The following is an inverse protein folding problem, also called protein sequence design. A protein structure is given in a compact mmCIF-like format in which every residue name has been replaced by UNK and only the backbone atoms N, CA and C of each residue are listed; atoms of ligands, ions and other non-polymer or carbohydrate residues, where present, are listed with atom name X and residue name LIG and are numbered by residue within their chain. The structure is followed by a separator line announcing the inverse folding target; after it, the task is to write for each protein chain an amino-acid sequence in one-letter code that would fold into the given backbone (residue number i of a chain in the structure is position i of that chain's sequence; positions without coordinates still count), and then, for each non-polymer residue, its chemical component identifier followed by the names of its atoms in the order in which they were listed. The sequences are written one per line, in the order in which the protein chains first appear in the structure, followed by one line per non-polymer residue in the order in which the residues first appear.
data_IF_708683601987
#
_entry.id   IF_708683601987
#
_cell.length_a   1.000
_cell.length_b   1.000
_cell.length_c   1.000
_cell.angle_alpha   90.00
_cell.angle_beta   90.00
_cell.angle_gamma   90.00
#
_symmetry.space_group_name_H-M   'P 1'
#
loop_
_entity.id
_entity.type
_entity.pdbx_description
1 polymer ?
#
# COMPACT_ATOMS: atom_id res chain seq x y z
N UNK A 1 14.05 1.17 5.48
CA UNK A 1 13.40 0.43 5.67
C UNK A 1 12.09 0.88 5.19
N UNK A 2 11.24 0.29 4.12
CA UNK A 2 10.70 0.22 3.39
C UNK A 2 9.12 0.53 4.23
N UNK A 3 8.79 -0.08 5.16
CA UNK A 3 7.87 0.11 5.94
C UNK A 3 8.28 0.71 7.33
N UNK A 4 7.37 1.69 7.44
CA UNK A 4 7.69 2.53 8.48
C UNK A 4 5.54 3.31 9.55
N UNK A 5 5.68 2.43 10.65
CA UNK A 5 4.51 2.68 11.20
C UNK A 5 4.50 3.90 12.13
N UNK A 6 3.28 4.83 11.79
CA UNK A 6 3.04 5.73 12.88
C UNK A 6 1.55 5.52 13.26
N UNK A 7 1.68 5.25 14.49
CA UNK A 7 0.22 5.16 14.96
C UNK A 7 -0.68 4.32 14.32
N UNK A 8 -1.90 4.63 14.39
CA UNK A 8 -2.27 3.48 13.31
C UNK A 8 -2.65 3.65 12.15
N UNK A 9 -1.12 4.95 11.25
CA UNK A 9 -0.88 4.34 9.75
C UNK A 9 0.15 3.86 9.14
N UNK A 10 0.71 3.28 8.54
CA UNK A 10 1.73 2.71 8.09
C UNK A 10 2.16 3.63 6.64
N UNK A 11 3.32 3.82 6.21
CA UNK A 11 3.63 3.94 4.99
C UNK A 11 4.54 3.24 4.19
N UNK A 12 4.45 3.14 3.22
CA UNK A 12 5.16 2.02 2.16
C UNK A 12 5.86 2.94 1.04
N UNK A 13 7.27 2.42 1.09
CA UNK A 13 7.66 3.70 0.29
C UNK A 13 8.27 2.63 -1.00
N UNK A 14 7.68 2.41 -2.13
CA UNK A 14 8.15 1.91 -3.31
C UNK A 14 8.35 2.33 -4.57
N UNK A 15 8.96 3.65 -3.99
CA UNK A 15 9.26 4.27 -5.57
C UNK A 15 10.76 3.67 -6.28
N UNK A 16 10.19 3.58 -7.33
CA UNK A 16 11.48 2.39 -8.44
C UNK A 16 11.99 1.13 -8.52
N UNK A 17 10.00 0.46 -7.62
CA UNK A 17 10.12 -0.37 -7.50
C UNK A 17 9.38 -1.70 -8.83
N UNK A 18 9.90 -2.74 -8.97
CA UNK A 18 8.86 -3.39 -10.31
C UNK A 18 7.59 -3.78 -9.90
N UNK A 19 6.83 -3.73 -10.69
CA UNK A 19 5.56 -4.21 -10.22
C UNK A 19 5.03 -5.28 -9.45
N UNK A 20 5.65 -6.18 -9.73
CA UNK A 20 5.65 -7.79 -9.26
C UNK A 20 6.02 -7.61 -8.15
N UNK A 21 7.30 -7.04 -7.82
CA UNK A 21 8.09 -7.45 -6.79
C UNK A 21 7.42 -6.21 -5.51
N UNK A 22 6.72 -5.08 -6.16
CA UNK A 22 5.79 -4.28 -4.99
C UNK A 22 4.17 -5.15 -4.41
N UNK A 23 3.77 -5.57 -5.32
CA UNK A 23 2.61 -6.72 -4.90
C UNK A 23 3.13 -7.49 -3.97
N UNK A 24 4.40 -8.46 -4.22
CA UNK A 24 4.73 -9.42 -3.40
C UNK A 24 5.22 -8.59 -2.15
N UNK A 25 5.64 -7.04 -1.79
CA UNK A 25 6.15 -6.88 -0.68
C UNK A 25 4.80 -6.07 0.32
N UNK A 26 3.94 -5.42 -0.90
CA UNK A 26 2.43 -5.36 0.01
C UNK A 26 1.77 -6.37 0.54
N UNK A 27 1.91 -7.42 0.00
CA UNK A 27 1.03 -8.73 0.29
C UNK A 27 2.04 -9.42 1.55
N UNK A 28 3.21 -9.94 1.52
CA UNK A 28 3.94 -10.16 2.69
C UNK A 28 4.18 -9.56 3.92
N UNK A 29 3.66 -7.81 3.67
CA UNK A 29 3.37 -6.96 4.67
C UNK A 29 1.94 -6.89 5.13
N UNK A 30 0.97 -7.04 4.66
CA UNK A 30 -0.28 -7.30 4.67
C UNK A 30 -0.51 -8.25 5.82
N UNK A 31 0.12 -9.46 4.78
CA UNK A 31 0.04 -10.59 5.93
C UNK A 31 0.13 -10.82 7.36
N UNK A 32 1.23 -10.05 7.56
CA UNK A 32 2.07 -9.67 9.28
C UNK A 32 1.73 -8.10 9.62
N UNK A 33 0.94 -7.66 8.91
CA UNK A 33 0.91 -6.02 9.81
C UNK A 33 0.43 -6.35 11.17
N UNK A 34 0.26 -5.15 11.58
CA UNK A 34 -0.33 -5.03 13.28
C UNK A 34 -1.82 -4.51 12.55
N UNK A 35 -3.00 -5.24 13.90
CA UNK A 35 -4.29 -5.39 14.01
C UNK A 35 -4.53 -3.54 14.03
N UNK A 36 -3.58 -2.91 14.78
CA UNK A 36 -3.94 -1.49 15.10
C UNK A 36 -3.46 -0.80 13.87
N UNK A 37 -3.33 -0.90 12.81
CA UNK A 37 -2.82 -0.30 11.52
C UNK A 37 -4.33 -0.65 10.58
N UNK A 38 -4.89 1.11 10.18
CA UNK A 38 -5.83 1.18 9.53
C UNK A 38 -5.92 1.28 8.32
N UNK A 39 -5.03 1.68 7.93
CA UNK A 39 -4.59 2.72 6.73
C UNK A 39 -3.07 2.34 6.26
N UNK A 40 -2.30 2.21 5.04
CA UNK A 40 -1.24 1.79 4.29
C UNK A 40 -1.17 2.99 3.90
N UNK A 41 -0.05 3.99 3.65
CA UNK A 41 0.19 4.78 1.97
C UNK A 41 1.20 4.31 1.69
N UNK A 42 0.49 4.03 0.26
CA UNK A 42 1.86 3.73 -0.73
C UNK A 42 2.66 4.36 -1.21
N UNK A 43 3.65 5.14 -1.13
CA UNK A 43 4.64 5.95 -2.03
C UNK A 43 5.02 5.10 -3.24
N UNK A 44 4.81 5.28 -4.46
CA UNK A 44 4.75 4.83 -5.57
C UNK A 44 5.98 6.09 -6.58
N UNK A 45 5.77 7.18 -6.71
CA UNK A 45 5.70 8.39 -7.18
C UNK A 45 5.09 8.84 -8.51
N UNK A 46 5.41 9.46 -9.31
CA UNK A 46 4.56 10.05 -10.13
C UNK A 46 5.10 10.12 -11.65
N UNK A 47 7.01 10.61 -11.18
CA UNK A 47 7.50 11.11 -12.77
C UNK A 47 7.70 9.78 -13.86
N UNK A 48 8.24 8.65 -13.62
CA UNK A 48 8.73 7.77 -14.42
C UNK A 48 7.49 6.33 -14.40
N UNK A 49 6.74 6.44 -14.77
CA UNK A 49 5.35 5.92 -14.94
C UNK A 49 4.36 6.11 -13.80
N UNK A 50 3.05 4.96 -14.64
CA UNK A 50 2.10 5.04 -13.85
C UNK A 50 1.87 3.55 -13.25
N UNK A 51 2.80 2.53 -13.71
CA UNK A 51 2.66 1.08 -13.32
C UNK A 51 2.16 0.71 -11.88
N UNK A 52 2.22 1.15 -11.10
CA UNK A 52 2.00 1.27 -9.96
C UNK A 52 1.18 1.74 -8.89
N UNK A 53 0.81 2.67 -9.49
CA UNK A 53 -0.45 3.08 -9.54
C UNK A 53 -1.48 2.62 -9.71
N UNK A 54 -1.69 2.11 -11.68
CA UNK A 54 -2.33 1.84 -12.01
C UNK A 54 -2.72 0.48 -11.26
N UNK A 55 -1.70 -0.44 -11.32
CA UNK A 55 -1.88 -1.81 -11.01
C UNK A 55 -2.70 -1.44 -8.80
N UNK A 56 -2.08 -0.43 -8.14
CA UNK A 56 -2.86 0.10 -7.00
C UNK A 56 -4.50 -0.27 -7.23
N UNK A 57 -4.70 0.62 -7.93
CA UNK A 57 -5.78 1.25 -7.95
C UNK A 57 -7.07 0.24 -9.17
N UNK A 58 -6.03 -0.22 -9.72
CA UNK A 58 -7.10 -1.20 -11.10
C UNK A 58 -6.96 -2.69 -10.77
N UNK A 59 -6.10 -3.40 -9.72
CA UNK A 59 -6.30 -4.70 -9.61
C UNK A 59 -5.56 -5.39 -8.47
N UNK A 60 -5.23 -4.05 -7.44
CA UNK A 60 -4.75 -4.79 -5.98
C UNK A 60 -5.93 -5.11 -5.33
N UNK A 61 -6.12 -6.18 -4.97
CA UNK A 61 -7.00 -6.72 -3.51
C UNK A 61 -6.18 -8.02 -2.66
N UNK A 62 -6.54 -7.69 -1.30
CA UNK A 62 -5.99 -8.62 -0.08
C UNK A 62 -7.23 -8.59 0.50
N UNK A 63 -7.03 -9.78 0.78
CA UNK A 63 -8.12 -9.88 2.19
C UNK A 63 -8.17 -8.75 3.52
N UNK A 64 -6.95 -8.36 3.62
CA UNK A 64 -7.04 -7.00 4.57
C UNK A 64 -7.10 -5.95 3.99
N UNK A 65 -7.27 -5.79 2.62
CA UNK A 65 -7.78 -4.54 2.22
C UNK A 65 -9.27 -4.09 2.18
N UNK A 66 -9.67 -3.43 2.97
CA UNK A 66 -11.39 -2.78 2.69
C UNK A 66 -10.92 -1.97 1.49
N UNK A 67 -10.60 -1.00 0.99
CA UNK A 67 -10.92 -0.03 -0.24
C UNK A 67 -9.22 0.32 -0.73
N UNK A 68 -9.61 0.79 -2.20
CA UNK A 68 -7.91 1.62 -2.28
C UNK A 68 -8.85 3.08 -3.34
N UNK A 69 -7.90 3.69 -2.65
CA UNK A 69 -8.34 5.19 -2.31
C UNK A 69 -7.19 5.84 -2.84
N UNK A 70 -7.62 6.68 -3.74
CA UNK A 70 -6.33 7.64 -4.69
C UNK A 70 -6.33 9.08 -3.29
N UNK A 71 -5.01 9.71 -3.30
CA UNK A 71 -4.79 10.40 -2.73
C UNK A 71 -4.53 12.17 -3.32
N UNK A 72 -4.53 13.02 -2.39
CA UNK A 72 -4.34 14.23 -3.51
C UNK A 72 -2.76 14.62 -4.06
N UNK A 73 -1.93 13.33 -2.93
CA UNK A 73 -0.40 13.48 -4.00
C UNK A 73 -0.47 12.45 -4.84
N UNK A 74 -0.21 12.52 -6.55
CA UNK A 74 -0.91 11.90 -7.48
C UNK A 74 0.39 10.25 -7.09
N UNK A 75 1.64 10.55 -6.54
CA UNK A 75 2.47 9.63 -6.33
C UNK A 75 2.54 8.59 -5.10
N UNK A 76 0.81 8.88 -4.20
CA UNK A 76 0.64 7.91 -3.20
C UNK A 76 -0.87 7.50 -3.51
N UNK A 77 -0.85 6.24 -2.97
CA UNK A 77 -2.51 5.80 -2.99
C UNK A 77 -2.63 4.91 -1.82
N UNK A 78 -3.68 5.30 -1.27
CA UNK A 78 -4.09 4.82 0.67
C UNK A 78 -5.18 3.89 0.26
N UNK A 79 -4.84 2.46 0.73
CA UNK A 79 -5.36 1.58 1.19
C UNK A 79 -5.67 1.51 2.84
N UNK A 80 -7.10 1.64 2.49
CA UNK A 80 -7.85 1.22 4.08
C UNK A 80 -7.85 -0.18 4.12
N UNK A 81 -7.38 -0.70 5.70
CA UNK A 81 -7.39 -2.13 6.01
C UNK A 81 -8.65 -2.36 6.96
N UNK A 82 -8.85 -3.48 6.81
CA UNK A 82 -9.78 -4.16 7.60
C UNK A 82 -8.72 -4.64 9.11
N UNK A 83 -9.86 -4.50 10.15
CA UNK A 83 -9.28 -5.09 11.22
C UNK A 83 -8.02 -6.63 10.77
N UNK A 84 -7.25 -6.67 11.68
CA UNK A 84 -6.87 -8.14 11.28
C UNK A 84 -8.06 -9.29 11.80
N UNK A 85 -7.97 -10.42 10.81
CA UNK A 85 -8.75 -11.62 11.38
C UNK A 85 -8.47 -11.71 12.64
N UNK A 86 -8.73 -12.22 13.74
CA UNK A 86 -8.67 -12.64 15.09
C UNK A 86 -8.36 -14.39 14.99
#
# INVERSE_FOLDING_TARGET
MRFQIQGTVATADLHGVYQQDAKDLLSGWLNTAPAAVTELRVIHGYQRGTALRDMLRSGFSHPRVKAVLPSLNPGETRLVLKKAPR
#
